data_IF_586724499534
#
_entry.id   IF_586724499534
#
_cell.length_a   1.000
_cell.length_b   1.000
_cell.length_c   1.000
_cell.angle_alpha   90.00
_cell.angle_beta   90.00
_cell.angle_gamma   90.00
#
_symmetry.space_group_name_H-M   'P 1'
#
loop_
_entity.id
_entity.type
_entity.pdbx_description
1 polymer ?
#
# COMPACT_ATOMS: atom_id res chain seq x y z
N UNK A 1 -14.58 -11.20 -2.68
CA UNK A 1 -15.61 -12.10 -1.61
C UNK A 1 -16.09 -11.02 -0.92
N UNK A 2 -15.19 -10.27 -0.03
CA UNK A 2 -16.18 -9.11 1.06
C UNK A 2 -17.03 -8.78 0.66
N UNK A 3 -16.94 -8.03 -0.75
CA UNK A 3 -17.70 -7.06 -1.60
C UNK A 3 -18.98 -8.00 -1.83
N UNK A 4 -18.78 -9.25 -2.33
CA UNK A 4 -20.15 -9.57 -3.15
C UNK A 4 -20.99 -10.58 -1.65
N UNK A 5 -20.22 -10.39 -0.54
CA UNK A 5 -21.09 -11.56 0.65
C UNK A 5 -22.31 -10.19 0.68
N UNK A 6 -23.81 -10.30 0.78
CA UNK A 6 -24.83 -9.86 1.38
C UNK A 6 -25.38 -10.26 2.46
N UNK A 7 -24.65 -11.97 2.88
CA UNK A 7 -24.98 -12.51 4.41
C UNK A 7 -23.79 -11.42 5.68
N UNK A 8 -24.76 -10.94 6.55
CA UNK A 8 -24.39 -10.46 7.61
C UNK A 8 -24.42 -11.50 8.70
N UNK A 9 -23.16 -12.22 9.48
CA UNK A 9 -22.37 -12.44 10.11
C UNK A 9 -21.49 -12.54 11.13
N UNK A 10 -21.02 -13.16 11.91
CA UNK A 10 -19.78 -13.11 12.56
C UNK A 10 -18.73 -13.07 11.87
N UNK A 11 -17.58 -12.09 11.74
CA UNK A 11 -16.55 -12.24 10.81
C UNK A 11 -15.41 -13.43 11.25
N UNK A 12 -15.86 -13.47 12.41
CA UNK A 12 -14.81 -14.94 12.43
C UNK A 12 -15.21 -16.32 11.83
N UNK A 13 -16.67 -15.97 11.53
CA UNK A 13 -17.18 -17.33 10.92
C UNK A 13 -16.83 -17.06 9.48
N UNK A 14 -17.15 -15.93 9.09
CA UNK A 14 -16.83 -15.31 7.48
C UNK A 14 -15.14 -16.15 7.24
N UNK A 15 -14.14 -15.55 7.97
CA UNK A 15 -12.94 -16.10 8.00
C UNK A 15 -13.09 -17.85 7.84
N UNK A 16 -13.51 -18.04 8.79
CA UNK A 16 -13.88 -20.00 8.77
C UNK A 16 -14.33 -20.21 7.11
N UNK A 17 -15.88 -19.81 7.49
CA UNK A 17 -16.59 -20.57 6.22
C UNK A 17 -15.84 -19.96 4.75
N UNK A 18 -15.26 -18.76 4.44
CA UNK A 18 -14.09 -18.66 3.36
C UNK A 18 -13.19 -19.01 3.51
N UNK A 19 -12.32 -19.01 4.35
CA UNK A 19 -10.97 -19.31 4.47
C UNK A 19 -9.78 -18.07 4.14
N UNK A 20 -10.82 -17.44 4.99
CA UNK A 20 -9.71 -15.66 4.58
C UNK A 20 -8.37 -15.94 5.30
N UNK A 21 -7.22 -15.40 4.95
CA UNK A 21 -6.52 -15.07 5.65
C UNK A 21 -6.17 -13.83 6.07
N UNK A 22 -5.42 -13.83 7.64
CA UNK A 22 -5.42 -13.11 7.81
C UNK A 22 -3.79 -12.25 7.69
N UNK A 23 -3.75 -10.80 7.57
CA UNK A 23 -2.75 -10.52 7.66
C UNK A 23 -2.58 -9.60 8.55
N UNK A 24 -1.41 -8.94 9.09
CA UNK A 24 -1.11 -8.14 10.10
C UNK A 24 -0.41 -7.16 9.48
N UNK A 25 -0.91 -6.05 9.37
CA UNK A 25 0.23 -4.89 8.65
C UNK A 25 0.90 -4.34 9.60
N UNK A 26 0.22 -3.78 10.82
CA UNK A 26 1.53 -3.41 11.69
C UNK A 26 0.87 -3.86 13.47
N UNK A 27 2.18 -4.11 14.43
CA UNK A 27 2.01 -4.23 15.63
C UNK A 27 2.70 -3.76 16.66
N UNK A 28 2.41 -3.85 17.42
CA UNK A 28 3.24 -3.35 19.15
C UNK A 28 3.92 -4.73 19.48
N UNK A 29 5.07 -5.28 19.34
CA UNK A 29 5.37 -6.47 19.89
C UNK A 29 4.96 -7.91 18.99
N UNK A 30 4.63 -8.55 20.15
CA UNK A 30 4.87 -10.50 18.97
C UNK A 30 2.93 -10.42 19.05
N UNK A 31 2.42 -10.05 17.84
CA UNK A 31 1.28 -10.33 17.67
C UNK A 31 1.15 -11.32 16.01
N UNK A 32 0.39 -11.97 16.23
CA UNK A 32 0.27 -13.27 15.23
C UNK A 32 -1.15 -12.96 14.90
N UNK A 33 -1.81 -13.72 13.50
CA UNK A 33 -2.88 -14.03 13.11
C UNK A 33 -3.89 -14.96 14.04
N UNK A 34 -3.18 -16.11 14.58
CA UNK A 34 -3.86 -16.74 15.11
C UNK A 34 -4.47 -15.77 16.39
N UNK A 35 -3.56 -15.33 17.45
CA UNK A 35 -4.12 -14.02 18.05
C UNK A 35 -5.03 -13.29 18.06
N UNK A 36 -4.91 -12.80 16.76
CA UNK A 36 -6.27 -11.74 16.47
C UNK A 36 -7.05 -12.64 16.23
N UNK A 37 -6.73 -14.19 15.28
CA UNK A 37 -8.41 -14.89 15.02
C UNK A 37 -9.01 -15.00 16.67
N UNK A 38 -8.33 -15.52 17.59
CA UNK A 38 -9.32 -15.58 18.95
C UNK A 38 -9.59 -14.74 19.38
N UNK A 39 -9.11 -13.42 19.23
CA UNK A 39 -9.28 -12.35 19.99
C UNK A 39 -11.14 -11.74 19.07
N UNK A 40 -10.78 -11.47 17.94
CA UNK A 40 -11.83 -12.18 17.09
C UNK A 40 -13.05 -12.61 17.09
N UNK A 41 -12.82 -13.65 17.53
CA UNK A 41 -14.07 -15.09 17.93
C UNK A 41 -14.50 -14.66 19.07
N UNK A 42 -13.94 -13.51 20.00
CA UNK A 42 -14.60 -13.62 21.04
C UNK A 42 -15.47 -12.40 21.10
N UNK A 43 -14.86 -11.52 20.34
CA UNK A 43 -15.64 -9.67 20.51
C UNK A 43 -16.65 -9.73 19.56
N UNK A 44 -16.71 -10.64 18.54
CA UNK A 44 -17.92 -10.91 17.68
C UNK A 44 -18.45 -9.42 16.42
N UNK A 45 -17.29 -8.68 15.93
CA UNK A 45 -17.73 -7.67 14.99
C UNK A 45 -18.01 -8.45 13.65
N UNK A 46 -18.61 -7.98 12.85
CA UNK A 46 -20.20 -8.26 12.10
C UNK A 46 -19.83 -7.94 10.66
N UNK A 47 -19.83 -8.73 9.40
CA UNK A 47 -19.61 -8.03 7.97
C UNK A 47 -20.34 -7.30 8.28
N UNK A 48 -21.70 -6.59 8.07
CA UNK A 48 -22.04 -5.25 8.42
C UNK A 48 -21.34 -4.02 8.70
N UNK A 49 -20.30 -4.40 9.60
CA UNK A 49 -19.38 -3.20 10.13
C UNK A 49 -17.94 -3.05 9.29
N UNK A 50 -17.86 -4.19 8.32
CA UNK A 50 -17.05 -3.76 7.24
C UNK A 50 -17.89 -3.24 6.07
N UNK A 51 -19.07 -4.06 5.95
CA UNK A 51 -19.67 -3.08 4.45
C UNK A 51 -19.63 -1.73 4.56
N UNK A 52 -19.99 -1.47 6.04
CA UNK A 52 -20.69 0.13 6.54
C UNK A 52 -19.34 1.54 5.97
N UNK A 53 -17.93 0.31 6.31
CA UNK A 53 -16.56 1.08 6.35
C UNK A 53 -16.08 0.95 4.43
N UNK A 54 -16.57 0.02 4.44
CA UNK A 54 -16.79 0.14 2.45
C UNK A 54 -17.37 0.62 1.54
N UNK A 55 -18.47 0.59 2.22
CA UNK A 55 -19.64 1.99 1.72
C UNK A 55 -19.29 3.17 1.86
N UNK A 56 -18.75 3.85 3.44
CA UNK A 56 -17.95 5.16 3.22
C UNK A 56 -16.72 5.31 2.51
N UNK A 57 -15.85 4.48 2.42
CA UNK A 57 -14.88 5.15 1.15
C UNK A 57 -15.37 5.11 -0.13
N UNK A 58 -16.65 4.07 -0.39
CA UNK A 58 -16.39 4.02 -1.91
C UNK A 58 -17.40 5.47 -2.41
N UNK A 59 -18.37 5.72 -1.10
CA UNK A 59 -18.88 7.34 -1.67
C UNK A 59 -18.34 8.19 -1.23
N UNK A 60 -17.00 8.33 -0.77
CA UNK A 60 -16.08 9.63 -0.87
C UNK A 60 -15.27 9.73 -1.98
N UNK A 61 -15.11 8.11 -2.60
CA UNK A 61 -13.90 8.03 -3.40
C UNK A 61 -14.48 7.08 -4.26
N UNK A 62 -15.47 7.40 -5.61
CA UNK A 62 -16.10 6.92 -6.65
C UNK A 62 -15.28 6.16 -7.46
N UNK A 63 -14.50 6.13 -7.79
CA UNK A 63 -13.22 5.64 -8.64
C UNK A 63 -11.84 5.28 -7.87
N UNK A 64 -12.58 4.68 -7.03
CA UNK A 64 -11.56 3.96 -6.13
C UNK A 64 -10.85 2.80 -6.61
N UNK A 65 -9.70 2.33 -7.29
CA UNK A 65 -8.92 1.18 -7.97
C UNK A 65 -9.08 0.05 -7.23
N UNK A 66 -8.65 0.08 -6.02
CA UNK A 66 -8.82 -0.46 -4.68
C UNK A 66 -9.27 -0.38 -3.83
N UNK A 67 -10.14 -1.74 -2.68
CA UNK A 67 -10.59 -1.38 -1.62
C UNK A 67 -9.68 -2.38 -0.41
N UNK A 68 -9.07 -2.13 0.78
CA UNK A 68 -8.82 -3.10 1.42
C UNK A 68 -9.60 -2.88 2.92
N UNK A 69 -10.16 -3.86 3.35
CA UNK A 69 -10.39 -3.62 5.04
C UNK A 69 -9.88 -4.39 6.13
N UNK A 70 -10.19 -3.98 7.30
CA UNK A 70 -9.11 -4.10 8.37
C UNK A 70 -9.58 -3.73 9.76
N UNK A 71 -8.98 -4.41 10.97
CA UNK A 71 -9.63 -4.08 12.18
C UNK A 71 -8.05 -3.42 12.76
N UNK A 72 -8.69 -3.13 13.79
CA UNK A 72 -7.70 -2.36 15.19
C UNK A 72 -8.22 -3.53 15.85
N UNK A 73 -7.09 -4.17 16.34
CA UNK A 73 -7.42 -5.46 17.77
C UNK A 73 -6.93 -5.00 18.72
N UNK A 74 -7.17 -4.75 19.92
CA UNK A 74 -6.67 -4.37 21.65
C UNK A 74 -5.73 -5.73 21.89
N UNK A 75 -4.83 -5.58 21.88
CA UNK A 75 -4.48 -7.27 22.73
C UNK A 75 -4.30 -7.59 23.79
N UNK A 76 -4.87 -6.27 24.99
CA UNK A 76 -4.60 -6.25 26.07
C UNK A 76 -5.95 -5.93 26.48
N UNK A 77 -6.57 -5.56 26.10
CA UNK A 77 -8.21 -5.38 26.30
C UNK A 77 -9.21 -6.37 25.78
N UNK A 78 -8.37 -7.20 24.72
CA UNK A 78 -8.77 -8.54 23.79
C UNK A 78 -9.93 -8.31 23.09
N UNK A 79 -10.33 -7.20 22.40
CA UNK A 79 -10.97 -6.36 21.65
C UNK A 79 -11.08 -5.73 20.37
N UNK A 80 -12.01 -5.96 19.66
CA UNK A 80 -12.04 -4.85 17.91
C UNK A 80 -12.31 -3.51 18.62
N UNK A 81 -11.78 -2.57 18.88
CA UNK A 81 -12.26 -1.81 19.12
C UNK A 81 -12.75 -0.34 17.58
N UNK A 82 -12.22 -1.24 16.30
CA UNK A 82 -12.61 0.05 15.43
C UNK A 82 -12.33 -1.29 13.81
N UNK A 83 -13.73 -1.42 13.30
CA UNK A 83 -13.59 -1.55 12.37
C UNK A 83 -12.56 -0.10 10.85
N UNK A 84 -12.07 -1.06 9.76
CA UNK A 84 -11.83 0.51 8.96
C UNK A 84 -11.77 -0.46 7.41
N UNK A 85 -11.41 0.60 6.69
CA UNK A 85 -11.29 0.43 5.04
C UNK A 85 -10.55 1.96 4.61
N UNK A 86 -9.64 1.27 3.73
CA UNK A 86 -9.19 2.20 2.99
C UNK A 86 -9.36 1.81 1.15
N UNK A 87 -8.81 2.74 0.63
CA UNK A 87 -9.44 2.67 -1.11
C UNK A 87 -8.30 3.77 -1.42
N UNK A 88 -7.57 3.17 -2.53
CA UNK A 88 -6.93 3.82 -3.22
C UNK A 88 -7.08 4.16 -5.11
N UNK A 89 -7.05 4.86 -5.33
CA UNK A 89 -7.18 5.43 -6.69
C UNK A 89 -5.71 5.89 -7.32
N UNK A 90 -5.72 5.48 -8.74
CA UNK A 90 -4.12 5.08 -9.31
C UNK A 90 -4.43 6.63 -10.18
N UNK A 91 -3.61 7.92 -10.14
CA UNK A 91 -3.47 9.43 -10.62
C UNK A 91 -3.44 8.94 -12.26
N UNK A 92 -4.52 9.92 -12.74
CA UNK A 92 -4.89 9.72 -14.00
C UNK A 92 -3.17 9.68 -15.07
N UNK A 93 -2.19 9.95 -14.45
CA UNK A 93 -0.75 9.72 -15.80
C UNK A 93 -0.09 8.68 -14.90
N UNK A 94 -0.73 8.30 -14.37
CA UNK A 94 0.31 6.70 -13.94
C UNK A 94 0.34 5.99 -15.37
N UNK A 95 -0.27 5.33 -16.09
CA UNK A 95 -0.01 4.30 -16.96
C UNK A 95 0.64 5.19 -17.83
N UNK A 96 0.47 5.84 -18.18
CA UNK A 96 1.33 6.83 -19.37
C UNK A 96 2.93 7.41 -18.52
N UNK A 97 3.13 7.01 -17.57
CA UNK A 97 4.16 7.52 -16.80
C UNK A 97 5.17 6.26 -16.95
N UNK A 98 4.58 5.19 -16.96
CA UNK A 98 5.02 3.56 -16.94
C UNK A 98 5.08 3.49 -18.25
N UNK A 99 4.08 3.44 -19.17
CA UNK A 99 4.78 3.04 -20.53
C UNK A 99 5.98 4.01 -21.11
N UNK A 100 6.07 5.27 -20.55
CA UNK A 100 6.97 5.82 -21.49
C UNK A 100 8.10 5.31 -20.33
N UNK A 101 8.49 5.27 -19.30
CA UNK A 101 9.83 5.00 -18.74
C UNK A 101 10.14 3.16 -19.28
N UNK A 102 8.76 2.66 -19.65
CA UNK A 102 9.19 1.20 -20.00
C UNK A 102 9.75 1.55 -21.88
N UNK A 103 9.14 1.96 -22.60
CA UNK A 103 9.76 2.76 -23.66
C UNK A 103 10.92 2.98 -23.86
N UNK A 104 11.38 3.98 -22.91
CA UNK A 104 13.27 3.77 -22.24
C UNK A 104 13.96 2.71 -21.91
N UNK A 105 13.05 1.84 -21.55
CA UNK A 105 13.86 0.56 -21.15
C UNK A 105 14.49 0.59 -19.78
N UNK A 106 13.68 1.66 -19.17
CA UNK A 106 13.51 1.28 -17.25
C UNK A 106 12.64 0.42 -16.89
N UNK A 107 13.53 -0.59 -16.01
CA UNK A 107 12.52 -1.27 -15.63
C UNK A 107 11.46 -0.43 -14.01
N UNK A 108 10.78 -1.10 -14.16
CA UNK A 108 9.92 -0.23 -12.92
C UNK A 108 9.38 -1.61 -11.62
N UNK A 109 9.26 -0.79 -10.68
CA UNK A 109 9.17 -1.69 -9.28
C UNK A 109 8.32 -1.16 -8.40
N UNK A 110 7.24 -2.16 -7.84
CA UNK A 110 6.24 -1.40 -6.67
C UNK A 110 6.76 -1.89 -5.57
N UNK A 111 7.00 -0.87 -4.84
CA UNK A 111 7.25 -1.60 -2.88
C UNK A 111 6.67 -0.86 -2.21
N UNK A 112 5.12 -1.50 -1.78
CA UNK A 112 4.16 -0.94 -0.81
C UNK A 112 3.80 -1.78 0.20
N UNK A 113 3.11 -1.33 1.84
CA UNK A 113 2.88 -1.28 2.87
C UNK A 113 2.02 -2.54 2.40
N UNK A 114 0.91 -2.17 1.17
CA UNK A 114 -0.15 -3.13 1.17
C UNK A 114 -0.45 -4.23 0.64
N UNK A 115 -1.31 -5.42 0.87
CA UNK A 115 -1.22 -6.35 0.81
C UNK A 115 -0.99 -7.10 -1.23
N UNK A 116 -0.64 -8.37 -1.06
CA UNK A 116 -0.21 -8.93 -2.33
C UNK A 116 -1.73 -8.83 -3.13
N UNK A 117 -2.66 -9.27 -2.53
CA UNK A 117 -3.95 -9.45 -3.65
C UNK A 117 -3.65 -7.58 -4.32
N UNK A 118 -3.99 -6.70 -3.58
CA UNK A 118 -3.97 -4.98 -3.56
C UNK A 118 -3.33 -5.03 -4.72
N UNK A 119 -1.98 -5.38 -4.85
CA UNK A 119 -0.87 -4.97 -5.47
C UNK A 119 -0.72 -5.41 -6.44
N UNK A 120 -1.00 -6.64 -6.73
CA UNK A 120 -1.55 -7.59 -8.38
C UNK A 120 -2.25 -7.18 -9.29
N UNK A 121 -3.59 -6.31 -8.64
CA UNK A 121 -4.52 -5.90 -9.47
C UNK A 121 -3.63 -4.44 -9.70
N UNK A 122 -3.37 -3.65 -9.11
CA UNK A 122 -2.19 -2.47 -9.57
C UNK A 122 -1.16 -2.89 -10.27
N UNK A 123 -1.00 -4.00 -10.61
CA UNK A 123 0.72 -4.05 -11.27
C UNK A 123 -0.20 -4.39 -12.82
N UNK A 124 -0.92 -5.47 -12.53
CA UNK A 124 -1.85 -5.72 -14.07
C UNK A 124 -2.15 -4.41 -14.59
N UNK A 125 -2.89 -3.62 -14.20
CA UNK A 125 -3.19 -2.16 -14.41
C UNK A 125 -2.30 -1.62 -15.36
N UNK A 126 -0.95 -1.42 -14.98
CA UNK A 126 -0.23 -0.36 -15.03
C UNK A 126 0.80 -1.59 -15.90
N UNK A 127 0.72 -2.42 -16.10
CA UNK A 127 1.69 -3.10 -16.82
C UNK A 127 3.08 -3.82 -16.02
N UNK A 128 3.24 -3.31 -15.16
CA UNK A 128 4.33 -4.04 -14.15
C UNK A 128 4.57 -5.36 -13.30
N UNK A 129 5.38 -5.98 -14.20
CA UNK A 129 5.70 -7.67 -13.94
C UNK A 129 5.18 -7.77 -12.65
N UNK A 130 4.51 -9.29 -11.95
CA UNK A 130 4.01 -9.65 -10.34
C UNK A 130 5.75 -9.87 -9.76
N UNK A 131 6.67 -10.47 -10.44
CA UNK A 131 8.02 -10.65 -9.78
C UNK A 131 8.87 -9.06 -9.43
N UNK A 132 8.21 -8.19 -9.78
CA UNK A 132 8.54 -6.56 -9.31
C UNK A 132 8.18 -5.84 -8.66
N UNK A 133 6.71 -6.62 -7.97
CA UNK A 133 6.09 -6.28 -6.80
C UNK A 133 6.59 -6.94 -5.56
N UNK A 134 6.49 -5.45 -4.75
CA UNK A 134 6.99 -6.02 -3.17
C UNK A 134 6.09 -5.50 -2.42
N UNK A 135 5.11 -6.29 -2.25
CA UNK A 135 3.49 -6.39 -0.70
C UNK A 135 4.22 -6.18 0.57
N UNK A 136 3.69 -5.85 1.30
CA UNK A 136 3.84 -5.92 3.02
C UNK A 136 5.13 -5.08 3.03
N UNK A 137 5.53 -4.57 2.62
CA UNK A 137 6.96 -3.31 2.69
C UNK A 137 7.16 -2.69 3.47
N UNK A 138 7.13 -2.18 4.53
CA UNK A 138 7.52 -1.36 5.76
C UNK A 138 8.91 -0.75 5.78
N UNK A 139 8.64 -0.24 6.14
CA UNK A 139 10.31 1.39 6.15
C UNK A 139 11.72 0.65 5.85
N UNK A 140 11.67 -0.53 6.64
CA UNK A 140 13.15 -1.29 6.39
C UNK A 140 13.62 -1.95 5.59
N UNK A 141 12.32 -2.34 4.99
CA UNK A 141 12.35 -3.25 3.44
C UNK A 141 12.44 -2.64 2.51
N UNK A 142 11.36 -1.17 2.53
CA UNK A 142 11.60 -0.52 1.15
C UNK A 142 13.27 -0.10 1.29
N UNK A 143 14.04 0.07 2.20
CA UNK A 143 15.27 0.65 2.00
C UNK A 143 15.87 -0.46 1.79
N UNK A 144 15.93 -2.20 1.69
CA UNK A 144 16.57 -2.86 1.42
C UNK A 144 16.27 -3.15 -0.13
N UNK A 145 15.09 -3.10 -0.43
CA UNK A 145 14.54 -3.18 -1.98
C UNK A 145 15.72 -2.38 -2.80
N UNK A 146 15.56 -1.12 -2.49
CA UNK A 146 16.50 0.28 -2.85
C UNK A 146 18.03 -0.52 -3.04
N UNK A 147 18.65 -0.82 -1.81
CA UNK A 147 19.52 -1.52 -1.91
C UNK A 147 20.27 -2.29 -2.32
N UNK A 148 19.03 -3.23 -2.35
CA UNK A 148 19.29 -4.84 -3.76
C UNK A 148 19.31 -4.35 -5.20
N UNK A 149 18.34 -3.58 -5.27
CA UNK A 149 18.67 -2.85 -6.82
C UNK A 149 19.75 -2.45 -7.44
N UNK A 150 20.46 -1.46 -6.52
CA UNK A 150 21.17 -0.92 -6.35
C UNK A 150 22.55 -1.57 -7.17
N UNK A 151 22.38 -3.07 -6.46
CA UNK A 151 23.31 -3.95 -7.03
C UNK A 151 22.93 -4.44 -8.21
N UNK A 152 21.97 -4.15 -8.88
CA UNK A 152 21.41 -4.49 -10.30
C UNK A 152 21.31 -3.07 -11.45
N UNK A 153 21.04 -2.31 -11.06
CA UNK A 153 21.08 -1.57 -12.45
C UNK A 153 22.05 -0.39 -11.17
N UNK A 154 22.71 0.39 -12.92
CA UNK A 154 23.38 2.00 -12.83
C UNK A 154 22.97 2.51 -11.64
N UNK A 155 21.68 3.43 -11.82
CA UNK A 155 21.05 4.18 -10.81
C UNK A 155 19.86 3.82 -10.23
N UNK A 156 19.23 4.36 -9.43
CA UNK A 156 17.86 3.82 -8.93
C UNK A 156 17.29 4.62 -8.14
N UNK A 157 16.17 5.23 -9.28
CA UNK A 157 15.34 6.48 -9.05
C UNK A 157 14.20 5.78 -7.50
N UNK A 158 13.85 5.84 -6.21
CA UNK A 158 12.73 6.19 -5.88
C UNK A 158 11.92 7.04 -5.68
N UNK A 159 10.74 6.95 -5.40
CA UNK A 159 9.50 7.76 -5.58
C UNK A 159 8.43 7.67 -4.55
N UNK A 160 8.75 8.55 -3.52
CA UNK A 160 7.27 8.24 -2.36
C UNK A 160 6.62 9.19 -1.71
N UNK A 161 5.90 9.58 -1.22
CA UNK A 161 4.87 10.27 -0.50
C UNK A 161 5.11 10.80 0.74
N UNK A 162 5.13 9.04 1.27
CA UNK A 162 5.15 9.15 2.93
C UNK A 162 6.11 9.02 3.48
N UNK A 163 5.95 9.17 5.21
CA UNK A 163 7.39 9.24 6.14
C UNK A 163 8.00 7.57 5.78
N UNK A 164 7.28 6.95 6.11
CA UNK A 164 7.64 5.34 5.59
C UNK A 164 8.46 5.17 4.75
N UNK A 165 8.59 6.33 3.70
CA UNK A 165 9.24 6.09 2.43
C UNK A 165 10.54 7.00 2.85
N UNK A 166 11.29 7.54 3.75
CA UNK A 166 12.44 8.25 3.85
C UNK A 166 13.90 7.59 3.97
N UNK A 167 13.62 6.24 4.59
CA UNK A 167 14.81 5.65 4.09
C UNK A 167 15.21 5.05 3.16
N UNK A 168 13.78 4.59 2.03
CA UNK A 168 14.24 4.32 0.81
C UNK A 168 14.36 5.56 -0.17
N UNK A 169 13.85 6.14 0.04
CA UNK A 169 14.69 8.02 -0.51
C UNK A 169 15.88 7.94 -0.30
N UNK A 170 16.54 8.33 1.10
CA UNK A 170 17.95 8.24 1.39
C UNK A 170 18.55 7.17 0.47
N UNK A 171 18.32 6.23 0.01
CA UNK A 171 19.28 5.05 -0.06
C UNK A 171 19.52 4.76 -1.68
N UNK A 172 18.78 5.63 -2.74
CA UNK A 172 17.95 5.60 -4.07
C UNK A 172 19.21 6.42 -4.36
N UNK A 173 19.97 6.35 -5.71
CA UNK A 173 20.36 7.47 -6.35
C UNK A 173 20.17 8.69 -6.54
N UNK A 174 18.43 8.43 -7.21
CA UNK A 174 17.79 10.08 -6.49
C UNK A 174 16.58 9.83 -6.01
N UNK A 175 16.35 10.41 -4.82
CA UNK A 175 14.76 10.22 -3.74
C UNK A 175 13.73 11.71 -4.69
N UNK A 176 12.60 10.76 -5.21
CA UNK A 176 11.75 11.96 -5.24
C UNK A 176 10.88 11.90 -4.31
N UNK A 177 10.22 12.86 -4.06
CA UNK A 177 8.88 13.26 -3.20
C UNK A 177 7.93 13.45 -4.48
N UNK A 178 6.53 12.67 -4.22
CA UNK A 178 5.01 13.56 -5.12
C UNK A 178 4.35 14.03 -3.89
N UNK A 179 3.94 14.80 -4.06
CA UNK A 179 3.01 16.09 -3.36
C UNK A 179 1.65 15.77 -4.43
N UNK A 180 1.27 15.12 -4.93
CA UNK A 180 0.49 14.47 -5.96
C UNK A 180 -1.30 14.33 -4.59
N UNK A 181 -1.15 13.85 -3.55
CA UNK A 181 -1.83 13.38 -2.72
C UNK A 181 -1.94 14.62 -1.59
N UNK A 182 -1.45 15.46 -1.97
CA UNK A 182 -1.59 16.95 -1.32
C UNK A 182 -0.16 17.55 -0.21
N UNK A 183 -0.05 18.76 -0.16
CA UNK A 183 0.56 19.74 -0.03
C UNK A 183 1.80 19.71 1.37
N UNK A 184 0.70 19.35 2.25
CA UNK A 184 0.95 19.26 3.82
C UNK A 184 1.65 18.29 3.44
N UNK A 185 3.35 17.62 3.72
CA UNK A 185 4.16 16.59 4.38
C UNK A 185 5.74 17.67 5.02
N UNK A 186 5.43 16.22 6.17
CA UNK A 186 6.22 16.77 6.91
C UNK A 186 7.76 17.26 6.45
N UNK A 187 8.38 17.86 7.17
CA UNK A 187 9.67 18.49 6.80
C UNK A 187 11.22 17.63 6.52
N UNK A 188 10.70 16.39 7.47
CA UNK A 188 11.91 15.24 7.27
C UNK A 188 11.66 14.68 6.22
N UNK A 189 10.78 14.65 5.37
CA UNK A 189 10.46 13.68 4.25
C UNK A 189 10.48 15.15 2.81
N UNK A 190 10.57 16.29 3.21
CA UNK A 190 11.19 16.98 2.29
C UNK A 190 12.60 17.04 2.19
N UNK A 191 13.36 16.87 3.53
CA UNK A 191 14.44 16.78 3.11
C UNK A 191 15.37 15.47 3.02
N UNK A 192 14.77 14.62 2.81
CA UNK A 192 14.92 13.34 2.55
C UNK A 192 14.87 12.85 1.13
N UNK A 193 14.14 13.77 0.71
CA UNK A 193 13.92 13.97 -1.40
C UNK A 193 15.17 14.75 -1.84
N UNK A 194 15.40 14.12 -2.82
CA UNK A 194 16.34 15.37 -3.51
C UNK A 194 15.40 16.10 -4.92
N UNK A 195 14.74 15.60 -5.34
CA UNK A 195 13.26 16.19 -5.95
C UNK A 195 12.27 16.56 -5.68
N UNK A 196 10.94 17.33 -5.67
CA UNK A 196 9.33 17.34 -5.48
C UNK A 196 8.84 17.69 -6.66
N UNK A 197 8.40 16.85 -7.21
CA UNK A 197 7.04 16.74 -7.74
C UNK A 197 5.64 16.46 -7.76
N UNK A 198 4.63 17.54 -8.28
CA UNK A 198 3.64 17.88 -8.15
C UNK A 198 2.63 16.87 -9.04
N UNK A 199 3.07 15.86 -10.01
CA UNK A 199 2.16 15.40 -10.89
C UNK A 199 4.07 13.84 -10.79
N UNK A 200 3.19 12.85 -11.22
CA UNK A 200 3.68 11.52 -11.35
C UNK A 200 4.60 11.49 -13.09
N UNK A 201 3.84 11.94 -13.48
CA UNK A 201 4.43 12.00 -15.19
C UNK A 201 5.72 12.90 -14.93
N UNK A 202 6.16 14.00 -13.95
CA UNK A 202 7.36 14.48 -14.17
C UNK A 202 8.70 13.35 -13.44
N UNK A 203 8.52 11.96 -13.06
CA UNK A 203 9.32 11.38 -12.88
C UNK A 203 10.61 10.51 -14.18
N UNK A 204 9.83 11.14 -15.43
CA UNK A 204 10.07 10.92 -17.00
C UNK A 204 11.26 11.76 -17.21
N UNK A 205 11.22 12.98 -16.55
CA UNK A 205 12.15 14.75 -16.65
C UNK A 205 13.27 13.97 -15.89
N UNK A 206 12.85 13.23 -14.46
CA UNK A 206 13.80 13.34 -13.28
C UNK A 206 14.69 11.57 -14.21
N UNK A 207 14.38 10.55 -14.41
CA UNK A 207 14.95 9.50 -15.12
C UNK A 207 16.12 10.28 -16.14
N UNK A 208 15.26 10.81 -17.24
CA UNK A 208 16.17 11.64 -18.59
C UNK A 208 17.51 12.33 -17.99
N UNK A 209 17.14 13.05 -17.31
CA UNK A 209 18.43 13.93 -16.58
C UNK A 209 19.40 12.88 -16.07
N UNK A 210 19.57 11.22 -16.01
CA UNK A 210 20.46 10.42 -15.31
C UNK A 210 21.31 10.25 -16.42
#
# INVERSE_FOLDING_TARGET
>A
IILGSRKDMPIFEFIKEYRVSIGISCSKGKFTPEIAYEIIRGTSPRMSDIHDVLKAVTTRCPNVFYLAAGMIVDSEARNVPYVLSTGGHVFDTTLQTVQTLHSMKVDTYIASGDSHLALTQLAEFINIPQERVFALSDTLKKEKIVLELKNKYEKVVMVGDGINDIRALRAADVGVMTTQQGDKRPKELREAADVIIDNIIKVVDVVKAL
#
